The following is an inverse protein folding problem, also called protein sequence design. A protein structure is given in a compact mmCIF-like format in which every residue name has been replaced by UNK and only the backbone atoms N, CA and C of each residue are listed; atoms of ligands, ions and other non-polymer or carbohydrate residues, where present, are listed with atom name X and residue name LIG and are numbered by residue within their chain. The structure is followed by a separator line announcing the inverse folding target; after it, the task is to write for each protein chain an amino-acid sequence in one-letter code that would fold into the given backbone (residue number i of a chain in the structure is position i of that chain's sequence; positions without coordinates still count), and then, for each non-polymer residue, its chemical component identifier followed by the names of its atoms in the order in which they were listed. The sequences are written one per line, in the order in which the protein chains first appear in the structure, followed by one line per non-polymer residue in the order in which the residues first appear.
data_IF_012617898058
#
_entry.id   IF_012617898058
#
_cell.length_a   1.000
_cell.length_b   1.000
_cell.length_c   1.000
_cell.angle_alpha   90.00
_cell.angle_beta   90.00
_cell.angle_gamma   90.00
#
_symmetry.space_group_name_H-M   'P 1'
#
loop_
_entity.id
_entity.type
_entity.pdbx_description
1 polymer ?
#
# COMPACT_ATOMS: atom_id res chain seq x y z
N UNK A 1 -24.47 8.34 -19.46
CA UNK A 1 -24.85 8.16 -17.53
C UNK A 1 -24.00 8.71 -17.04
N UNK A 2 -22.59 8.34 -17.02
CA UNK A 2 -22.01 9.50 -16.63
C UNK A 2 -21.63 10.76 -15.95
N UNK A 3 -21.54 11.31 -17.23
CA UNK A 3 -21.98 12.88 -17.59
C UNK A 3 -22.68 13.63 -16.54
N UNK A 4 -23.80 13.22 -16.38
CA UNK A 4 -25.19 13.90 -15.34
C UNK A 4 -25.05 13.34 -13.95
N UNK A 5 -24.04 12.60 -13.95
CA UNK A 5 -24.58 12.36 -12.36
C UNK A 5 -23.06 13.10 -11.72
N UNK A 6 -21.93 13.31 -12.12
CA UNK A 6 -20.83 14.32 -11.24
C UNK A 6 -21.47 15.52 -11.43
N UNK A 7 -21.57 16.54 -12.42
CA UNK A 7 -21.71 17.72 -12.84
C UNK A 7 -22.57 18.17 -11.59
N UNK A 8 -23.92 17.90 -11.34
CA UNK A 8 -24.63 18.56 -10.36
C UNK A 8 -24.85 17.84 -9.30
N UNK A 9 -23.93 17.31 -8.70
CA UNK A 9 -23.92 16.55 -7.33
C UNK A 9 -24.34 17.73 -5.98
N UNK A 10 -25.01 17.95 -5.77
CA UNK A 10 -25.43 18.61 -4.74
C UNK A 10 -24.13 18.64 -3.82
N UNK A 11 -23.44 19.71 -3.46
CA UNK A 11 -22.09 19.81 -2.55
C UNK A 11 -22.77 19.55 -1.37
N UNK A 12 -23.88 19.64 -0.38
CA UNK A 12 -24.07 18.54 0.75
C UNK A 12 -24.41 17.33 0.55
N UNK A 13 -24.67 16.68 -0.57
CA UNK A 13 -24.92 15.18 -0.64
C UNK A 13 -23.37 14.79 -0.97
N UNK A 14 -22.14 15.96 -1.43
CA UNK A 14 -20.97 15.29 -2.05
C UNK A 14 -19.96 15.40 -0.53
N UNK A 15 -20.73 16.23 0.35
CA UNK A 15 -19.80 16.26 1.87
C UNK A 15 -20.38 14.94 3.01
N UNK A 16 -21.40 14.35 2.55
CA UNK A 16 -22.30 13.45 3.35
C UNK A 16 -21.59 12.46 2.85
N UNK A 17 -21.34 11.94 1.49
CA UNK A 17 -20.92 10.87 0.98
C UNK A 17 -19.27 10.87 1.06
N UNK A 18 -18.83 12.13 1.29
CA UNK A 18 -17.20 12.17 1.47
C UNK A 18 -17.31 11.90 3.36
N UNK A 19 -18.13 11.93 4.03
CA UNK A 19 -17.75 12.18 5.34
C UNK A 19 -18.49 10.59 5.80
N UNK A 20 -19.61 9.82 4.97
CA UNK A 20 -19.49 8.73 5.21
C UNK A 20 -18.71 7.49 4.65
N UNK A 21 -18.01 7.69 3.52
CA UNK A 21 -17.01 6.72 3.04
C UNK A 21 -15.66 6.99 3.71
N UNK A 22 -15.43 8.41 4.28
CA UNK A 22 -14.30 8.16 5.43
C UNK A 22 -14.64 7.55 6.92
N UNK A 23 -15.63 7.51 7.11
CA UNK A 23 -16.08 6.75 8.20
C UNK A 23 -16.38 5.48 8.11
N UNK A 24 -16.66 4.96 7.53
CA UNK A 24 -16.42 3.78 6.91
C UNK A 24 -15.25 2.86 5.80
N UNK A 25 -14.32 3.84 6.03
CA UNK A 25 -12.58 3.25 5.29
C UNK A 25 -12.38 2.51 4.21
N UNK A 26 -13.52 3.65 3.33
CA UNK A 26 -13.45 2.87 1.56
C UNK A 26 -12.17 3.65 1.28
N UNK A 27 -11.23 2.57 0.83
CA UNK A 27 -10.26 2.74 -0.21
C UNK A 27 -10.58 3.39 -1.55
N UNK A 28 -11.56 3.07 -2.01
CA UNK A 28 -12.06 3.67 -3.40
C UNK A 28 -11.98 5.07 -3.37
N UNK A 29 -12.14 5.89 -2.29
CA UNK A 29 -12.18 7.32 -1.99
C UNK A 29 -11.08 7.93 -2.77
N UNK A 30 -10.12 7.49 -2.21
CA UNK A 30 -9.10 8.28 -3.03
C UNK A 30 -8.86 8.15 -4.31
N UNK A 31 -8.94 6.86 -4.95
CA UNK A 31 -9.22 6.75 -6.24
C UNK A 31 -10.04 7.53 -6.79
N UNK A 32 -11.34 7.68 -6.53
CA UNK A 32 -12.24 8.49 -7.17
C UNK A 32 -11.97 10.20 -7.15
N UNK A 33 -11.08 10.62 -5.84
CA UNK A 33 -10.82 12.26 -5.29
C UNK A 33 -9.83 12.40 -6.26
N UNK A 34 -8.70 11.52 -6.90
CA UNK A 34 -7.72 11.58 -7.65
C UNK A 34 -8.33 11.90 -8.82
N UNK A 35 -9.19 10.53 -9.32
CA UNK A 35 -10.05 10.81 -11.03
C UNK A 35 -10.99 11.66 -10.97
N UNK A 36 -11.41 12.25 -9.75
CA UNK A 36 -12.24 14.06 -10.41
C UNK A 36 -11.16 14.94 -10.03
N UNK A 37 -10.37 14.82 -9.86
CA UNK A 37 -9.18 15.87 -9.51
C UNK A 37 -8.61 16.40 -10.82
N UNK A 38 -8.72 15.02 -11.90
CA UNK A 38 -7.80 14.91 -13.04
C UNK A 38 -8.74 15.25 -14.10
N UNK A 39 -10.55 14.61 -13.28
CA UNK A 39 -11.60 15.80 -14.26
C UNK A 39 -11.43 17.05 -14.71
N UNK A 40 -11.64 17.67 -13.39
CA UNK A 40 -11.76 18.77 -12.94
C UNK A 40 -10.59 19.82 -13.21
N UNK A 41 -9.39 18.89 -13.96
CA UNK A 41 -8.01 19.76 -14.60
C UNK A 41 -8.50 19.33 -16.11
N UNK A 42 -9.56 18.79 -16.64
CA UNK A 42 -9.49 18.34 -17.67
C UNK A 42 -8.51 17.87 -18.17
N UNK A 43 -8.02 16.64 -17.45
CA UNK A 43 -6.99 15.69 -17.89
C UNK A 43 -7.03 14.37 -18.17
N UNK A 44 -8.73 14.21 -17.74
CA UNK A 44 -9.39 12.94 -18.11
C UNK A 44 -10.74 13.56 -18.70
N UNK A 45 -11.66 13.30 -19.40
CA UNK A 45 -12.87 13.64 -19.64
C UNK A 45 -13.66 11.96 -20.16
N UNK A 46 -14.84 11.71 -19.86
CA UNK A 46 -15.52 10.98 -20.21
C UNK A 46 -15.38 10.54 -21.90
N UNK A 47 -15.22 11.23 -22.60
CA UNK A 47 -14.56 10.80 -24.12
C UNK A 47 -12.86 10.56 -24.01
N UNK A 48 -12.28 11.39 -22.95
CA UNK A 48 -10.66 10.02 -23.34
C UNK A 48 -10.66 8.99 -22.89
N UNK A 49 -10.48 8.14 -23.66
CA UNK A 49 -10.07 6.88 -23.74
C UNK A 49 -8.51 6.73 -22.38
N UNK A 50 -9.11 5.44 -21.73
CA UNK A 50 -8.65 5.35 -20.24
C UNK A 50 -6.99 4.67 -20.99
N UNK A 51 -5.84 5.89 -19.73
CA UNK A 51 -4.78 5.33 -20.56
C UNK A 51 -4.55 4.03 -20.84
N UNK A 52 -3.78 3.82 -22.42
CA UNK A 52 -3.53 2.29 -22.64
C UNK A 52 -2.61 1.73 -21.68
N UNK A 53 -3.28 0.66 -21.02
CA UNK A 53 -2.49 0.16 -20.01
C UNK A 53 -1.31 -1.35 -20.61
N UNK A 54 -0.18 -0.97 -20.15
CA UNK A 54 1.19 -1.85 -20.76
C UNK A 54 1.34 -3.00 -19.78
N UNK A 55 0.42 -3.58 -19.20
CA UNK A 55 1.08 -4.58 -17.90
C UNK A 55 2.43 -5.56 -18.43
N UNK A 56 2.69 -5.83 -19.96
CA UNK A 56 3.99 -6.63 -20.20
C UNK A 56 5.18 -5.69 -19.99
N UNK A 57 4.70 -4.50 -19.47
CA UNK A 57 6.25 -3.41 -19.08
C UNK A 57 5.84 -3.57 -18.06
N UNK A 58 4.94 -3.52 -16.84
CA UNK A 58 5.23 -3.44 -15.55
C UNK A 58 5.99 -3.24 -14.46
N UNK A 59 6.83 -4.62 -14.90
CA UNK A 59 8.19 -5.05 -14.17
C UNK A 59 8.97 -3.99 -14.26
N UNK A 60 9.23 -3.05 -15.20
CA UNK A 60 10.07 -1.63 -16.05
C UNK A 60 9.91 -0.67 -14.58
N UNK A 61 8.83 -0.68 -13.83
CA UNK A 61 8.28 0.44 -13.33
C UNK A 61 9.35 0.92 -11.98
N UNK A 62 9.75 -0.54 -11.37
CA UNK A 62 11.33 0.10 -10.53
C UNK A 62 12.28 0.43 -10.95
N UNK A 63 12.71 -0.53 -11.57
CA UNK A 63 13.81 0.39 -12.50
C UNK A 63 13.90 1.69 -12.97
N UNK A 64 12.67 2.10 -13.21
CA UNK A 64 12.52 3.51 -13.64
C UNK A 64 12.50 4.58 -12.64
N UNK A 65 12.03 4.46 -11.75
CA UNK A 65 11.93 4.66 -10.46
C UNK A 65 13.14 5.12 -9.74
N UNK A 66 14.10 3.97 -9.95
CA UNK A 66 15.61 3.77 -9.35
C UNK A 66 16.21 5.05 -10.33
N UNK A 67 16.47 5.23 -11.65
CA UNK A 67 17.08 5.64 -12.33
C UNK A 67 16.31 7.09 -12.66
N UNK A 68 15.23 7.64 -12.18
CA UNK A 68 14.74 8.99 -11.96
C UNK A 68 15.10 9.16 -10.37
N UNK A 69 15.49 8.67 -9.35
CA UNK A 69 15.83 9.08 -8.10
C UNK A 69 17.19 9.04 -7.90
N UNK A 70 18.49 8.25 -8.87
CA UNK A 70 19.63 8.11 -9.18
C UNK A 70 19.80 9.35 -10.11
N UNK A 71 18.91 9.81 -10.88
CA UNK A 71 19.42 10.68 -11.84
C UNK A 71 18.70 11.59 -12.43
N UNK A 72 18.29 12.75 -11.62
CA UNK A 72 17.07 13.70 -11.64
C UNK A 72 17.35 14.45 -13.21
N UNK A 73 18.68 14.63 -14.54
CA UNK A 73 18.70 14.64 -15.61
C UNK A 73 17.86 13.96 -16.24
N UNK A 74 17.81 12.62 -15.73
CA UNK A 74 16.93 12.01 -16.74
C UNK A 74 15.48 12.17 -17.55
N UNK A 75 14.56 13.10 -16.55
CA UNK A 75 13.44 12.96 -17.44
C UNK A 75 13.89 14.71 -18.43
N UNK A 76 15.03 15.10 -18.87
CA UNK A 76 15.15 16.09 -19.63
C UNK A 76 15.96 15.54 -20.81
N UNK A 77 16.20 14.33 -20.90
CA UNK A 77 16.84 13.33 -21.98
C UNK A 77 15.62 12.87 -23.30
N UNK A 78 16.48 12.94 -24.27
CA UNK A 78 15.49 12.24 -25.63
C UNK A 78 15.17 11.21 -25.02
N UNK A 79 13.87 10.53 -25.65
CA UNK A 79 13.29 9.24 -25.91
C UNK A 79 14.25 8.42 -25.69
N UNK A 80 15.49 8.10 -26.77
CA UNK A 80 16.14 7.28 -27.20
C UNK A 80 17.36 7.43 -25.58
N UNK A 81 17.60 8.44 -25.28
CA UNK A 81 18.45 8.46 -24.07
C UNK A 81 17.88 7.78 -22.71
N UNK A 82 16.84 8.00 -22.64
CA UNK A 82 15.86 8.09 -21.71
C UNK A 82 15.80 6.44 -21.89
N UNK A 83 15.73 5.78 -22.65
CA UNK A 83 15.77 4.38 -22.67
C UNK A 83 16.56 3.64 -22.73
N UNK A 84 17.64 4.26 -23.32
CA UNK A 84 19.08 3.99 -23.16
C UNK A 84 19.61 3.40 -21.71
N UNK A 85 19.73 4.77 -20.70
CA UNK A 85 19.87 4.89 -19.39
C UNK A 85 18.74 4.00 -18.70
N UNK A 86 17.67 3.63 -19.05
CA UNK A 86 16.97 2.68 -18.23
C UNK A 86 17.34 1.11 -18.70
N UNK A 87 17.71 1.15 -19.95
CA UNK A 87 18.09 -0.37 -19.97
C UNK A 87 19.60 -0.48 -19.44
N UNK A 88 20.97 0.46 -19.29
CA UNK A 88 21.79 0.00 -19.11
C UNK A 88 21.62 -0.31 -17.38
N UNK A 89 20.49 0.42 -16.87
CA UNK A 89 20.33 0.36 -15.51
C UNK A 89 19.68 -1.35 -14.75
N UNK A 90 18.65 -1.47 -16.26
CA UNK A 90 18.29 -3.04 -15.62
C UNK A 90 19.01 -4.32 -16.18
N UNK A 91 20.46 -3.72 -17.00
CA UNK A 91 21.73 -4.28 -17.43
C UNK A 91 22.28 -4.37 -16.29
N UNK A 92 22.83 -4.05 -15.37
CA UNK A 92 23.96 -3.33 -14.23
C UNK A 92 22.47 -4.33 -13.13
N UNK A 93 21.78 -4.59 -12.85
CA UNK A 93 20.97 -5.00 -11.78
C UNK A 93 21.24 -6.53 -11.65
N UNK A 94 20.96 -7.33 -10.42
CA UNK A 94 21.17 -8.44 -9.99
C UNK A 94 20.35 -9.29 -10.69
N UNK A 95 19.35 -8.84 -11.61
CA UNK A 95 17.96 -9.63 -11.74
C UNK A 95 18.33 -10.07 -13.59
N UNK A 96 19.75 -9.33 -13.84
CA UNK A 96 20.61 -10.02 -15.02
C UNK A 96 19.87 -11.00 -16.15
N UNK A 97 18.34 -10.48 -16.13
CA UNK A 97 17.64 -11.33 -17.54
C UNK A 97 18.60 -10.96 -19.12
N UNK A 98 18.37 -11.95 -19.77
CA UNK A 98 18.61 -11.49 -21.21
C UNK A 98 17.80 -10.38 -21.97
N UNK A 99 18.21 -9.12 -22.04
CA UNK A 99 17.96 -7.93 -22.39
C UNK A 99 17.62 -7.59 -23.46
N UNK A 100 18.10 -8.87 -24.86
CA UNK A 100 18.16 -8.64 -26.32
C UNK A 100 16.75 -7.92 -26.48
N UNK A 101 15.66 -8.68 -26.08
CA UNK A 101 14.52 -8.17 -26.59
C UNK A 101 14.01 -6.57 -25.94
N UNK A 102 14.96 -5.66 -24.91
CA UNK A 102 14.50 -4.12 -24.78
C UNK A 102 15.13 -3.67 -26.07
N UNK A 103 16.64 -3.97 -26.38
CA UNK A 103 16.74 -2.84 -27.60
C UNK A 103 16.27 -3.30 -28.79
N UNK A 104 15.41 -4.57 -29.00
CA UNK A 104 14.72 -4.55 -30.11
C UNK A 104 13.36 -3.75 -30.42
N UNK A 105 12.98 -3.11 -29.14
CA UNK A 105 11.25 -2.59 -28.47
C UNK A 105 11.78 -1.02 -29.80
N UNK A 106 10.77 -0.96 -30.89
CA UNK A 106 10.54 0.15 -31.86
C UNK A 106 10.34 1.20 -30.89
N UNK A 107 11.19 2.48 -31.92
CA UNK A 107 10.98 3.99 -31.13
C UNK A 107 9.76 4.42 -30.45
N UNK A 108 8.91 4.17 -31.31
CA UNK A 108 7.50 4.40 -31.20
C UNK A 108 6.88 3.57 -30.17
N UNK A 109 7.36 2.63 -29.35
CA UNK A 109 6.82 1.61 -28.69
C UNK A 109 7.77 2.15 -27.38
N UNK A 110 9.18 2.96 -27.34
CA UNK A 110 9.81 3.09 -26.50
C UNK A 110 9.28 4.67 -25.58
N UNK A 111 8.53 5.47 -26.65
CA UNK A 111 8.18 6.64 -26.35
C UNK A 111 6.43 6.39 -25.07
N UNK A 112 5.83 5.67 -26.06
CA UNK A 112 4.59 5.11 -25.28
C UNK A 112 5.10 4.15 -23.72
N UNK A 113 5.84 3.63 -23.72
CA UNK A 113 6.65 2.76 -22.77
C UNK A 113 6.85 4.14 -21.53
N UNK A 114 7.90 5.04 -22.20
CA UNK A 114 8.49 5.72 -20.92
C UNK A 114 6.93 6.62 -20.36
N UNK A 115 6.44 7.15 -21.18
CA UNK A 115 5.48 7.89 -21.26
C UNK A 115 4.64 7.00 -20.02
N UNK A 116 4.09 5.84 -20.57
CA UNK A 116 3.37 5.08 -19.26
C UNK A 116 3.80 4.82 -18.04
N UNK A 117 5.23 4.13 -17.75
CA UNK A 117 5.86 4.49 -16.74
C UNK A 117 6.13 5.86 -16.24
N UNK A 118 6.33 6.35 -16.54
CA UNK A 118 6.07 8.12 -16.12
C UNK A 118 4.75 7.84 -15.56
N UNK A 119 4.00 8.28 -15.88
CA UNK A 119 1.96 8.16 -15.44
C UNK A 119 2.35 7.32 -14.37
N UNK A 120 2.87 6.13 -14.39
CA UNK A 120 2.72 4.87 -13.83
C UNK A 120 3.61 4.60 -11.91
N UNK A 121 4.53 4.99 -12.26
CA UNK A 121 5.92 5.01 -11.89
C UNK A 121 5.78 5.74 -10.29
N UNK A 122 5.63 7.24 -10.79
CA UNK A 122 5.20 8.00 -9.79
C UNK A 122 3.86 8.17 -8.86
N UNK A 123 2.92 6.99 -8.96
CA UNK A 123 2.60 6.44 -7.96
C UNK A 123 3.31 6.28 -7.00
N UNK A 124 3.88 7.15 -6.30
CA UNK A 124 4.01 6.75 -5.18
C UNK A 124 3.03 6.07 -4.28
N UNK A 125 2.97 5.32 -3.77
CA UNK A 125 1.82 4.58 -2.23
C UNK A 125 2.17 5.78 -1.88
N UNK A 126 1.61 6.64 -1.97
CA UNK A 126 0.61 7.95 -1.67
C UNK A 126 0.04 7.33 -0.41
N UNK A 127 0.55 7.41 1.06
CA UNK A 127 -0.29 7.00 2.34
C UNK A 127 -1.18 8.44 1.52
N UNK A 128 -2.73 7.64 1.26
CA UNK A 128 -3.01 8.88 0.91
C UNK A 128 -4.18 9.00 2.07
N UNK A 129 -3.02 9.95 2.92
CA UNK A 129 -3.43 10.59 4.17
C UNK A 129 -4.55 11.53 4.22
N UNK A 130 -5.82 11.27 4.85
CA UNK A 130 -7.01 12.06 4.95
C UNK A 130 -7.27 12.91 6.18
N UNK A 131 -7.65 14.00 6.63
CA UNK A 131 -8.21 14.74 7.62
C UNK A 131 -9.12 14.60 8.03
N UNK A 132 -9.39 13.78 9.50
CA UNK A 132 -10.82 13.78 10.22
C UNK A 132 -10.54 14.83 11.49
N UNK A 133 -12.02 15.70 11.18
CA UNK A 133 -12.45 16.55 12.00
C UNK A 133 -12.45 16.09 13.50
N UNK A 134 -11.44 16.20 14.96
CA UNK A 134 -12.40 15.83 16.05
C UNK A 134 -12.31 16.86 17.24
N UNK A 135 -11.57 17.93 17.00
CA UNK A 135 -12.15 19.07 18.26
C UNK A 135 -12.81 20.43 16.96
N UNK A 136 -13.84 21.19 17.25
CA UNK A 136 -14.14 21.99 17.06
C UNK A 136 -13.91 23.45 17.77
N UNK A 137 -13.86 24.21 17.56
CA UNK A 137 -14.16 25.93 18.64
C UNK A 137 -15.24 26.67 17.61
N UNK A 138 -16.12 27.02 18.69
CA UNK A 138 -17.38 28.23 17.93
C UNK A 138 -16.87 29.00 18.80
N UNK A 139 -17.81 30.55 18.44
CA UNK A 139 -17.75 31.88 19.28
C UNK A 139 -19.45 31.97 19.01
N UNK A 140 -19.93 32.47 19.82
CA UNK A 140 -21.63 33.17 19.94
C UNK A 140 -22.28 32.15 20.40
N UNK A 141 -23.57 32.86 20.21
CA UNK A 141 -24.59 31.57 20.51
C UNK A 141 -25.25 30.48 19.66
N UNK A 142 -24.69 31.02 18.27
CA UNK A 142 -25.29 29.59 17.81
C UNK A 142 -23.69 29.08 17.11
N UNK A 143 -23.39 28.08 18.25
CA UNK A 143 -22.16 26.92 17.86
C UNK A 143 -22.45 25.66 17.01
N UNK A 144 -23.77 25.65 16.45
CA UNK A 144 -24.10 24.57 15.52
C UNK A 144 -23.36 25.86 13.87
N UNK A 145 -23.49 26.79 13.60
CA UNK A 145 -22.91 27.32 12.46
C UNK A 145 -21.91 27.92 12.58
N UNK A 146 -21.52 28.30 13.39
CA UNK A 146 -20.00 29.42 14.07
C UNK A 146 -18.92 27.92 14.70
N UNK A 147 -18.73 27.12 13.92
CA UNK A 147 -17.96 26.11 14.62
C UNK A 147 -16.82 25.56 13.63
N UNK A 148 -15.69 26.12 13.99
CA UNK A 148 -14.61 25.84 13.26
C UNK A 148 -13.64 24.38 13.39
N UNK A 149 -13.18 23.61 12.73
CA UNK A 149 -12.43 22.13 13.45
C UNK A 149 -11.05 23.03 13.41
N UNK A 150 -10.12 22.78 14.20
CA UNK A 150 -9.65 23.03 14.80
C UNK A 150 -7.97 22.31 15.37
N UNK A 151 -8.89 20.74 15.26
CA UNK A 151 -7.88 19.77 15.58
C UNK A 151 -8.34 18.34 14.54
N UNK A 152 -7.49 17.90 13.88
CA UNK A 152 -7.55 16.80 12.93
C UNK A 152 -6.87 15.78 13.67
N UNK A 153 -7.62 14.76 13.08
CA UNK A 153 -7.25 13.30 12.85
C UNK A 153 -6.24 12.73 12.02
N UNK A 154 -5.27 12.39 11.59
CA UNK A 154 -4.56 12.01 10.22
C UNK A 154 -5.33 10.44 9.96
N UNK A 155 -5.65 9.99 9.08
CA UNK A 155 -6.20 8.63 8.69
C UNK A 155 -5.09 8.28 7.38
N UNK A 156 -5.44 6.88 7.16
CA UNK A 156 -4.19 6.49 6.36
C UNK A 156 -2.68 6.51 6.77
N UNK A 157 -2.77 6.24 7.65
CA UNK A 157 -1.01 5.86 8.50
C UNK A 157 -1.02 4.09 8.58
N UNK A 158 -0.09 3.41 8.78
CA UNK A 158 0.21 2.20 8.99
C UNK A 158 -0.05 1.50 10.39
N UNK A 159 -0.84 0.81 11.22
CA UNK A 159 -1.42 0.27 12.09
C UNK A 159 -0.52 0.93 13.57
N UNK A 160 0.51 0.77 13.35
CA UNK A 160 1.84 1.26 14.19
C UNK A 160 1.63 2.69 14.52
N UNK A 161 0.91 3.35 13.44
CA UNK A 161 1.41 4.70 13.84
C UNK A 161 -0.17 5.68 13.66
N UNK A 162 0.17 7.11 14.83
CA UNK A 162 -0.79 7.74 14.66
C UNK A 162 -0.46 9.20 14.80
N UNK A 163 -1.14 10.52 14.20
CA UNK A 163 -0.77 11.38 13.92
C UNK A 163 -2.28 12.35 13.96
N UNK A 164 -2.16 13.81 14.13
CA UNK A 164 -2.69 14.83 15.13
C UNK A 164 -2.33 16.04 14.41
N UNK A 165 -3.10 16.78 13.73
CA UNK A 165 -2.88 17.89 12.91
C UNK A 165 -3.57 18.90 13.68
N UNK A 166 -3.13 20.23 14.41
CA UNK A 166 -3.82 20.96 15.13
C UNK A 166 -3.49 22.68 15.21
N UNK A 167 -4.27 23.25 14.86
CA UNK A 167 -3.59 25.09 14.87
C UNK A 167 -4.19 25.44 16.25
N UNK A 168 -2.75 26.40 16.59
CA UNK A 168 -2.99 26.88 17.38
C UNK A 168 -2.18 28.07 17.43
N UNK A 169 -3.05 28.60 16.60
CA UNK A 169 -3.27 30.58 16.65
C UNK A 169 -2.10 31.33 15.95
N UNK A 170 -1.01 30.42 15.91
CA UNK A 170 0.20 30.91 14.76
C UNK A 170 0.75 29.60 13.90
N UNK A 171 0.00 28.98 13.29
CA UNK A 171 -0.14 28.12 12.38
C UNK A 171 -0.59 26.70 12.77
N UNK A 172 -0.68 25.73 11.77
CA UNK A 172 -1.14 24.35 11.90
C UNK A 172 0.17 23.27 12.50
N UNK A 173 -0.09 22.74 13.30
CA UNK A 173 1.40 21.55 13.49
C UNK A 173 0.91 20.53 13.48
N UNK A 174 1.59 19.15 13.43
CA UNK A 174 1.70 17.67 13.21
C UNK A 174 2.39 17.06 14.72
N UNK A 175 1.53 16.63 14.99
CA UNK A 175 1.59 15.38 16.17
C UNK A 175 2.22 13.95 15.67
N UNK A 176 2.97 13.55 15.42
CA UNK A 176 3.27 11.89 15.49
C UNK A 176 3.41 11.17 16.67
N UNK A 177 3.10 10.10 16.26
CA UNK A 177 2.67 9.24 17.64
C UNK A 177 3.38 7.48 16.70
N UNK A 178 4.25 7.14 17.13
CA UNK A 178 5.27 5.50 16.43
C UNK A 178 4.97 4.62 17.54
N UNK A 179 4.51 3.49 17.75
CA UNK A 179 4.19 2.46 18.50
C UNK A 179 4.12 3.03 20.12
N UNK A 180 2.70 3.76 19.94
CA UNK A 180 1.82 4.49 20.78
C UNK A 180 3.50 5.49 21.70
N UNK A 181 4.73 5.88 21.09
CA UNK A 181 5.25 6.60 21.65
C UNK A 181 4.92 7.96 20.84
N UNK A 182 4.55 8.93 21.52
CA UNK A 182 4.55 10.86 20.73
C UNK A 182 5.64 10.98 20.96
N UNK A 183 5.97 11.88 19.86
CA UNK A 183 6.63 12.58 19.53
C UNK A 183 6.75 14.16 19.66
N UNK A 184 7.28 14.69 19.28
CA UNK A 184 7.41 16.56 19.26
C UNK A 184 6.20 17.24 18.48
N UNK A 185 5.32 18.12 18.85
CA UNK A 185 5.05 19.08 17.88
C UNK A 185 6.27 19.55 17.06
N UNK A 186 5.41 19.48 15.82
CA UNK A 186 5.63 19.90 14.42
C UNK A 186 6.14 21.56 14.94
N UNK A 187 7.26 22.05 13.72
CA UNK A 187 7.50 23.53 13.39
C UNK A 187 5.84 23.96 12.92
N UNK A 188 4.86 25.19 12.86
CA UNK A 188 4.11 25.60 12.30
C UNK A 188 4.19 25.83 10.98
N UNK A 189 3.33 25.46 10.46
CA UNK A 189 2.66 25.56 8.98
C UNK A 189 1.33 26.58 8.48
N UNK A 190 1.33 26.75 7.33
CA UNK A 190 0.55 27.95 6.99
C UNK A 190 -0.67 28.04 7.02
N UNK A 191 -1.06 26.42 6.65
CA UNK A 191 -2.49 25.15 6.59
C UNK A 191 -2.40 24.07 7.10
N UNK A 192 -3.52 23.42 7.28
CA UNK A 192 -3.87 21.44 7.66
C UNK A 192 -3.60 20.85 6.67
N UNK A 193 -3.21 21.38 5.08
CA UNK A 193 -2.69 20.38 4.39
C UNK A 193 -1.55 20.58 4.29
N UNK A 194 -0.58 21.74 3.90
CA UNK A 194 0.09 22.02 3.72
C UNK A 194 1.02 21.13 5.41
N UNK A 195 0.44 21.03 5.94
CA UNK A 195 0.95 20.13 7.56
C UNK A 195 0.78 19.09 7.29
N UNK A 196 -0.33 18.51 6.59
CA UNK A 196 -0.73 17.03 6.15
C UNK A 196 0.69 16.66 5.08
N UNK A 197 0.89 17.55 3.79
CA UNK A 197 1.87 17.02 3.02
C UNK A 197 3.22 16.55 3.12
N UNK A 198 3.71 17.52 4.44
CA UNK A 198 4.77 17.76 5.31
C UNK A 198 4.58 16.10 5.85
N UNK A 199 3.63 15.54 6.58
CA UNK A 199 3.84 14.44 7.28
C UNK A 199 3.89 13.45 6.03
N UNK A 200 2.97 13.65 4.98
CA UNK A 200 3.31 12.30 4.04
C UNK A 200 4.86 12.45 3.65
N UNK A 201 5.57 13.15 3.42
CA UNK A 201 6.67 13.39 3.10
C UNK A 201 7.75 12.97 3.98
N UNK A 202 7.52 12.73 5.34
CA UNK A 202 8.39 13.04 6.33
C UNK A 202 8.13 11.03 6.59
N UNK A 203 6.71 10.89 6.03
CA UNK A 203 6.73 9.38 6.41
C UNK A 203 7.31 8.48 4.94
N UNK A 204 7.17 9.09 3.92
CA UNK A 204 8.20 8.72 3.11
C UNK A 204 9.62 8.63 2.96
N UNK A 205 10.03 9.48 3.78
CA UNK A 205 11.54 9.83 3.92
C UNK A 205 12.04 8.46 4.88
N UNK A 206 11.16 8.45 6.51
CA UNK A 206 11.46 7.48 7.15
C UNK A 206 11.27 6.08 6.89
N UNK A 207 10.01 5.68 5.67
CA UNK A 207 10.10 4.44 4.89
C UNK A 207 11.24 3.95 4.34
N UNK A 208 11.81 5.45 4.13
CA UNK A 208 12.92 4.87 3.04
C UNK A 208 14.79 4.59 4.11
N UNK A 209 14.58 5.06 5.62
CA UNK A 209 15.69 4.25 6.34
C UNK A 209 15.22 3.73 7.60
N UNK A 210 13.48 3.73 7.80
CA UNK A 210 13.08 2.21 8.57
C UNK A 210 12.56 1.31 7.76
N UNK A 211 12.11 1.54 6.80
CA UNK A 211 11.72 0.25 5.61
C UNK A 211 12.48 -0.19 4.77
N UNK A 212 13.31 -1.10 5.02
CA UNK A 212 13.47 -2.13 4.03
C UNK A 212 12.25 -2.02 3.00
N UNK A 213 11.85 -1.26 2.11
CA UNK A 213 10.57 -2.40 1.63
C UNK A 213 11.09 -3.72 0.86
N UNK A 214 11.04 -4.89 1.51
CA UNK A 214 11.34 -6.06 1.34
C UNK A 214 11.38 -5.90 -0.25
N UNK A 215 12.67 -6.47 -0.92
CA UNK A 215 12.43 -6.54 -2.17
C UNK A 215 11.61 -7.89 -2.05
N UNK A 216 10.98 -8.29 -3.20
CA UNK A 216 10.17 -9.46 -3.86
C UNK A 216 11.31 -10.62 -3.98
N UNK A 217 12.18 -10.00 -4.58
CA UNK A 217 13.89 -10.36 -5.27
C UNK A 217 14.46 -10.87 -3.77
N UNK A 218 14.28 -10.17 -2.53
CA UNK A 218 15.15 -10.55 -0.86
C UNK A 218 14.25 -11.34 -0.48
N UNK A 219 13.08 -12.05 -0.52
CA UNK A 219 12.36 -12.71 0.60
C UNK A 219 13.23 -14.11 0.18
N UNK A 220 14.18 -14.80 1.80
CA UNK A 220 14.26 -15.87 1.70
C UNK A 220 13.40 -16.61 2.66
N UNK A 221 12.46 -16.26 2.98
CA UNK A 221 11.43 -17.56 3.28
C UNK A 221 10.17 -16.74 3.17
N UNK A 222 9.33 -18.12 3.00
CA UNK A 222 7.82 -17.68 2.72
C UNK A 222 6.73 -18.77 3.47
N UNK A 223 5.77 -18.12 3.85
CA UNK A 223 4.70 -18.93 4.35
C UNK A 223 3.34 -18.95 3.52
N UNK A 224 2.55 -20.21 3.53
CA UNK A 224 1.33 -19.79 2.82
C UNK A 224 0.07 -20.51 4.03
N UNK A 225 -0.55 -19.93 4.30
CA UNK A 225 -1.56 -19.98 5.42
C UNK A 225 -2.59 -20.28 4.44
N UNK A 226 -3.39 -21.14 4.75
CA UNK A 226 -5.34 -21.30 4.38
C UNK A 226 -6.13 -21.28 5.21
N UNK A 227 -7.31 -21.36 5.05
CA UNK A 227 -8.67 -21.53 6.02
C UNK A 227 -8.69 -22.73 6.15
N UNK A 228 -8.10 -23.90 5.56
CA UNK A 228 -8.40 -25.49 5.44
C UNK A 228 -7.49 -26.25 5.56
N UNK A 229 -6.22 -25.52 5.69
CA UNK A 229 -5.18 -26.46 5.84
C UNK A 229 -4.39 -25.82 7.46
N UNK A 230 -5.14 -26.80 8.32
CA UNK A 230 -3.97 -26.83 9.85
C UNK A 230 -3.04 -27.09 10.24
N UNK A 231 -1.75 -26.64 10.25
CA UNK A 231 -0.48 -26.80 10.59
C UNK A 231 -0.18 -26.33 11.79
N UNK A 232 0.85 -26.66 12.24
CA UNK A 232 1.73 -25.91 13.13
C UNK A 232 2.52 -24.36 13.32
N UNK A 233 2.98 -23.50 13.37
CA UNK A 233 3.75 -22.08 13.16
C UNK A 233 5.10 -22.91 12.90
N UNK A 234 5.82 -22.93 11.61
CA UNK A 234 7.43 -23.44 11.30
C UNK A 234 8.54 -22.89 12.05
N UNK A 235 8.05 -22.06 13.33
CA UNK A 235 8.76 -21.34 14.34
C UNK A 235 8.92 -21.78 15.91
N UNK A 236 7.63 -22.02 15.96
CA UNK A 236 7.27 -22.41 17.44
C UNK A 236 5.69 -23.52 17.34
N UNK A 237 5.60 -23.96 18.83
CA UNK A 237 4.27 -24.96 18.41
C UNK A 237 2.92 -24.43 17.89
N UNK A 238 2.47 -23.12 18.17
CA UNK A 238 1.26 -22.15 17.80
C UNK A 238 0.76 -23.17 16.53
N UNK A 239 -0.51 -23.36 16.56
CA UNK A 239 -1.47 -23.87 15.28
C UNK A 239 -1.75 -22.71 15.06
N UNK A 240 -1.68 -23.01 13.25
CA UNK A 240 -2.42 -21.71 12.39
C UNK A 240 -2.99 -22.63 11.35
N UNK A 241 -3.96 -21.71 10.46
CA UNK A 241 -4.59 -22.04 8.87
C UNK A 241 -5.70 -22.86 9.24
N UNK A 242 -6.00 -23.36 10.46
CA UNK A 242 -7.34 -23.42 10.77
C UNK A 242 -7.95 -23.24 12.20
N UNK A 243 -8.46 -22.64 12.48
CA UNK A 243 -9.47 -21.93 13.80
C UNK A 243 -11.05 -22.46 13.64
N UNK A 244 -11.60 -23.48 14.52
CA UNK A 244 -12.64 -23.50 14.36
C UNK A 244 -13.59 -22.30 14.18
N UNK A 245 -13.39 -21.04 14.57
CA UNK A 245 -13.77 -19.89 13.75
C UNK A 245 -14.32 -19.25 12.97
N UNK A 246 -12.89 -20.25 11.76
CA UNK A 246 -12.46 -19.46 10.35
C UNK A 246 -11.58 -18.08 10.30
N UNK A 247 -11.41 -17.47 11.54
CA UNK A 247 -10.28 -16.48 11.85
C UNK A 247 -8.84 -17.04 11.21
N UNK A 248 -8.84 -16.77 9.86
CA UNK A 248 -7.73 -16.38 9.12
C UNK A 248 -6.54 -15.49 9.82
N UNK A 249 -7.11 -14.28 10.34
CA UNK A 249 -6.14 -13.21 11.11
C UNK A 249 -5.55 -13.46 12.26
N UNK A 250 -5.62 -14.25 12.36
CA UNK A 250 -5.14 -14.75 14.17
C UNK A 250 -4.09 -15.26 13.66
N UNK A 251 -3.60 -16.34 12.41
CA UNK A 251 -2.56 -17.03 11.88
C UNK A 251 -1.72 -16.38 11.01
N UNK A 252 -2.44 -15.02 10.37
CA UNK A 252 -1.83 -13.78 9.90
C UNK A 252 -0.71 -13.23 10.79
N UNK A 253 -1.35 -12.19 11.68
CA UNK A 253 -0.77 -11.50 13.05
C UNK A 253 0.03 -12.33 14.06
N UNK A 254 -0.23 -13.58 13.87
CA UNK A 254 0.83 -14.30 14.86
C UNK A 254 2.31 -14.29 14.02
N UNK A 255 2.25 -15.11 12.42
CA UNK A 255 3.37 -14.53 11.94
C UNK A 255 4.45 -13.07 12.12
N UNK A 256 3.24 -12.15 11.65
CA UNK A 256 3.64 -11.05 11.78
C UNK A 256 4.16 -10.74 13.11
N UNK A 257 3.71 -10.38 14.33
CA UNK A 257 3.63 -9.90 15.46
C UNK A 257 4.82 -10.88 15.90
N UNK A 258 4.85 -12.02 16.02
CA UNK A 258 5.79 -13.00 16.69
C UNK A 258 7.28 -13.42 15.83
N UNK A 259 7.59 -13.21 14.40
CA UNK A 259 8.33 -13.76 13.95
C UNK A 259 8.72 -12.90 12.52
N UNK A 260 8.23 -11.33 12.73
CA UNK A 260 8.63 -10.66 11.97
C UNK A 260 8.29 -10.74 10.66
N UNK A 261 7.20 -11.73 10.00
CA UNK A 261 6.78 -11.76 8.49
C UNK A 261 6.16 -10.32 8.03
N UNK A 262 5.93 -10.49 6.85
CA UNK A 262 4.93 -9.15 5.69
C UNK A 262 3.97 -9.79 5.29
N UNK A 263 2.83 -9.78 5.07
CA UNK A 263 1.84 -10.25 3.90
C UNK A 263 2.24 -9.70 2.81
N UNK A 264 2.10 -10.82 2.07
CA UNK A 264 2.61 -10.19 1.01
C UNK A 264 1.10 -10.45 -0.11
N UNK A 265 0.50 -11.67 0.18
CA UNK A 265 -0.50 -12.07 -0.61
C UNK A 265 -1.62 -12.18 0.36
N UNK A 266 -3.42 -11.77 -0.08
CA UNK A 266 -4.07 -12.18 0.70
C UNK A 266 -5.39 -12.27 -0.39
N UNK A 267 -5.71 -13.71 -0.75
CA UNK A 267 -6.74 -13.86 -1.78
C UNK A 267 -7.60 -15.55 -1.51
N UNK A 268 -8.17 -15.85 -2.28
CA UNK A 268 -9.35 -17.21 -2.35
C UNK A 268 -8.54 -18.06 -3.14
N UNK A 269 -8.51 -19.31 -3.25
CA UNK A 269 -8.03 -20.57 -3.80
C UNK A 269 -9.60 -21.47 -3.83
N UNK A 270 -9.96 -21.67 -5.26
CA UNK A 270 -10.62 -22.90 -5.01
C UNK A 270 -10.27 -24.31 -5.12
N UNK A 271 -10.68 -24.97 -4.19
CA UNK A 271 -10.55 -26.36 -4.43
C UNK A 271 -11.69 -27.54 -5.25
N UNK A 272 -11.40 -28.79 -4.88
CA UNK A 272 -12.74 -29.67 -5.30
C UNK A 272 -12.70 -30.51 -3.70
N UNK A 273 -14.11 -30.67 -3.34
CA UNK A 273 -14.12 -31.74 -2.62
C UNK A 273 -14.18 -33.16 -3.00
N UNK A 274 -14.21 -34.25 -2.21
CA UNK A 274 -14.31 -35.96 -2.87
C UNK A 274 -15.28 -36.08 -3.59
N UNK A 275 -16.59 -35.20 -3.05
CA UNK A 275 -17.81 -35.27 -4.30
C UNK A 275 -17.42 -34.61 -5.37
N UNK A 276 -16.32 -33.82 -6.29
CA UNK A 276 -16.73 -32.78 -7.01
C UNK A 276 -16.95 -31.71 -7.16
N UNK A 277 -17.77 -31.20 -5.56
CA UNK A 277 -17.79 -29.97 -5.33
C UNK A 277 -16.83 -28.71 -4.99
N UNK A 278 -17.06 -27.54 -5.89
CA UNK A 278 -15.98 -26.38 -5.66
C UNK A 278 -16.09 -26.34 -4.20
N UNK A 279 -15.30 -25.80 -3.73
CA UNK A 279 -14.74 -25.63 -2.38
C UNK A 279 -13.37 -24.05 -2.21
N UNK A 280 -14.04 -23.44 -1.69
CA UNK A 280 -13.23 -22.09 -1.41
C UNK A 280 -12.72 -21.95 -0.65
N UNK A 281 -11.29 -21.66 -0.29
CA UNK A 281 -10.81 -21.57 0.72
C UNK A 281 -10.10 -20.00 0.99
N UNK A 282 -9.76 -19.13 2.12
CA UNK A 282 -9.29 -17.83 2.00
C UNK A 282 -7.68 -18.33 2.08
N UNK A 283 -6.69 -18.04 1.11
CA UNK A 283 -5.03 -18.24 1.69
C UNK A 283 -4.41 -16.75 1.83
N UNK A 284 -3.69 -16.98 2.54
CA UNK A 284 -2.48 -16.08 3.09
C UNK A 284 -0.97 -16.16 2.21
N UNK A 285 -0.62 -15.77 1.82
CA UNK A 285 1.26 -15.81 1.51
C UNK A 285 2.04 -14.46 2.39
N UNK A 286 3.15 -14.93 3.07
CA UNK A 286 3.54 -14.45 4.21
C UNK A 286 5.32 -14.25 3.64
N UNK A 287 5.97 -13.19 3.33
CA UNK A 287 7.69 -13.43 3.02
C UNK A 287 8.43 -13.22 4.17
N UNK A 288 9.58 -13.45 4.65
CA UNK A 288 10.88 -12.97 5.29
C UNK A 288 12.10 -12.91 4.87
N UNK A 289 12.77 -12.01 4.83
CA UNK A 289 13.90 -11.68 4.26
C UNK A 289 15.41 -12.93 5.07
N UNK A 290 15.24 -12.49 6.44
CA UNK A 290 15.87 -13.11 6.99
C UNK A 290 15.05 -14.19 8.33
N UNK A 291 14.65 -15.26 7.74
CA UNK A 291 13.28 -15.84 8.64
C UNK A 291 14.06 -16.36 9.98
N UNK A 292 13.41 -16.51 11.33
CA UNK A 292 13.79 -17.46 12.54
C UNK A 292 14.05 -18.55 11.65
N UNK A 293 15.13 -19.48 12.77
CA UNK A 293 15.30 -20.36 11.98
C UNK A 293 14.02 -21.70 12.86
N UNK A 294 13.66 -22.56 12.04
CA UNK A 294 12.19 -23.59 11.83
C UNK A 294 12.64 -24.03 13.32
N UNK A 295 11.25 -24.32 13.84
CA UNK A 295 11.26 -25.12 15.33
C UNK A 295 11.74 -26.62 14.84
N UNK A 296 12.62 -26.91 16.04
CA UNK A 296 12.96 -28.72 15.49
C UNK A 296 11.92 -29.17 15.54
N UNK A 297 12.01 -30.05 14.18
CA UNK A 297 10.87 -31.27 14.34
C UNK A 297 10.95 -32.32 14.98
N UNK A 298 9.25 -32.43 15.53
CA UNK A 298 8.83 -33.51 16.69
C UNK A 298 9.85 -34.86 16.39
N UNK A 299 10.62 -35.36 16.98
CA UNK A 299 11.57 -36.95 17.07
C UNK A 299 10.08 -37.48 17.10
N UNK A 300 10.05 -38.47 15.85
CA UNK A 300 9.03 -39.01 15.93
C UNK A 300 9.79 -40.68 15.95
N UNK A 301 8.86 -40.82 17.38
CA UNK A 301 9.39 -42.06 18.33
C UNK A 301 8.44 -43.22 17.72
N UNK A 302 8.86 -43.71 16.67
CA UNK A 302 7.87 -44.76 16.69
C UNK A 302 8.25 -45.82 17.77
N UNK A 303 6.48 -46.02 18.33
CA UNK A 303 6.48 -47.05 19.62
C UNK A 303 5.88 -47.88 18.48
N UNK A 304 6.90 -49.17 18.35
CA UNK A 304 6.83 -50.18 17.80
C UNK A 304 5.96 -50.93 18.91
N UNK A 305 4.49 -51.02 19.35
CA UNK A 305 3.58 -51.88 19.84
C UNK A 305 4.35 -53.12 19.81
N UNK A 306 4.69 -53.66 20.90
CA UNK A 306 4.84 -55.19 21.40
C UNK A 306 3.73 -55.81 20.54
N UNK A 307 4.16 -57.08 19.59
CA UNK A 307 3.11 -57.47 19.06
C UNK A 307 2.32 -58.76 20.53
N UNK A 308 3.13 -58.80 21.58
CA UNK A 308 2.62 -59.53 22.34
C UNK A 308 1.26 -59.44 23.39
N UNK A 309 1.74 -57.97 23.93
CA UNK A 309 -0.06 -57.15 24.25
C UNK A 309 -1.15 -57.90 23.89
#
# INVERSE_FOLDING_TARGET
MAEYVLRDVNPHIWSRFTERANLEGWPTKALLVGLMDAYGRSEISPTTAPPRQLPQWAWLRAYYREVVKNDASFLDLDVEAQWEALVQHVVESPAGLEWRELAAVPIRTRAEVLRWLRQTSNLSVRHVLTLRAIAHIGEGPDLQTNRRAFQYEVLGLSSSQQAWIADFGGGWRVLLAIDGESGDWSKPFPGKEDALDALARALEGRDTEAGVLMDIEEVRGTVQLSTNIGTRCRHCAELVGFSDDGDLSQSINHYIDAHGYRLLHLGTQTSHAADGSPWHSTIAVLGHDNPPPDAPKPEVRIVMMDPSE
#
